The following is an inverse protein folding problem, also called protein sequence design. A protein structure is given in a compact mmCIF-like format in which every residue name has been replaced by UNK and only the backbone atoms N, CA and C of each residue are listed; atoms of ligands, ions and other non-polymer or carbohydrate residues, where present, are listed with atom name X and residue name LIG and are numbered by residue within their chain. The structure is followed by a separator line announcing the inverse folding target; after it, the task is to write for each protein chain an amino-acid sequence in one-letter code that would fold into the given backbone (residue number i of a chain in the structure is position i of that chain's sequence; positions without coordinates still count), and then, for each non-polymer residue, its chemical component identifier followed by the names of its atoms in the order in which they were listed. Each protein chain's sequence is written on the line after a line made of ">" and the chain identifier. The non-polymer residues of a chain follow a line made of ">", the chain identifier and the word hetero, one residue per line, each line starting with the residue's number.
data_IF_879815833316
#
_entry.id   IF_879815833316
#
_cell.length_a   1.000
_cell.length_b   1.000
_cell.length_c   1.000
_cell.angle_alpha   90.00
_cell.angle_beta   90.00
_cell.angle_gamma   90.00
#
_symmetry.space_group_name_H-M   'P 1'
#
loop_
_entity.id
_entity.type
_entity.pdbx_description
1 polymer ?
#
# COMPACT_ATOMS: atom_id res chain seq x y z
N UNK A 1 -17.75 2.89 19.96
CA UNK A 1 -17.16 1.75 19.44
C UNK A 1 -15.89 1.52 19.19
N UNK A 2 -15.04 1.56 19.58
CA UNK A 2 -13.52 1.61 19.33
C UNK A 2 -12.64 0.64 18.95
N UNK A 3 -11.97 0.82 17.36
CA UNK A 3 -11.83 -0.21 16.71
C UNK A 3 -9.71 -0.19 16.90
N UNK A 4 -9.30 -1.34 17.07
CA UNK A 4 -7.62 -1.25 17.44
C UNK A 4 -7.06 -2.11 16.39
N UNK A 5 -6.26 -1.39 15.36
CA UNK A 5 -5.68 -1.94 14.31
C UNK A 5 -4.08 -1.87 14.60
N UNK A 6 -3.49 -3.00 15.33
CA UNK A 6 -2.41 -3.24 15.74
C UNK A 6 -1.79 -1.99 17.11
N UNK A 7 -1.17 -1.38 16.95
CA UNK A 7 -0.92 -0.37 17.82
C UNK A 7 -2.01 1.03 17.73
N UNK A 8 -2.50 1.27 16.30
CA UNK A 8 -3.44 2.40 16.27
C UNK A 8 -4.82 1.69 16.70
N UNK A 9 -5.40 3.08 17.36
CA UNK A 9 -6.79 3.19 18.06
C UNK A 9 -7.69 3.79 17.29
N UNK A 10 -8.48 3.75 16.56
CA UNK A 10 -9.77 4.36 16.03
C UNK A 10 -10.39 4.69 17.26
N UNK A 11 -10.17 5.75 17.31
CA UNK A 11 -11.56 6.68 18.97
C UNK A 11 -11.79 7.55 18.71
N UNK A 12 -12.52 7.68 17.17
CA UNK A 12 -13.83 8.84 16.58
C UNK A 12 -12.90 10.07 16.34
N UNK A 13 -11.71 10.15 16.40
CA UNK A 13 -10.64 11.07 15.47
C UNK A 13 -11.05 10.52 14.27
N UNK A 14 -10.21 12.25 13.16
CA UNK A 14 -10.06 11.62 11.40
C UNK A 14 -8.57 11.03 11.14
N UNK A 15 -8.67 9.91 10.84
CA UNK A 15 -7.32 9.05 10.56
C UNK A 15 -6.82 9.16 9.32
N UNK A 16 -5.64 9.15 8.65
CA UNK A 16 -5.06 9.00 7.62
C UNK A 16 -5.08 8.05 6.80
N UNK A 17 -5.32 7.61 5.95
CA UNK A 17 -4.93 6.27 5.41
C UNK A 17 -4.14 6.44 3.78
N UNK A 18 -2.92 6.35 4.02
CA UNK A 18 -2.09 6.43 2.74
C UNK A 18 -2.26 5.36 1.34
N UNK A 19 -2.69 5.93 0.20
CA UNK A 19 -3.47 4.49 -0.99
C UNK A 19 -1.85 4.91 -1.56
N UNK A 20 -0.98 3.39 -1.66
CA UNK A 20 -0.13 2.74 -2.08
C UNK A 20 -1.26 1.76 -3.59
N UNK A 21 -0.90 2.80 -4.85
CA UNK A 21 -1.06 1.29 -5.58
C UNK A 21 0.34 1.18 -6.28
N UNK A 22 0.20 -0.50 -6.40
CA UNK A 22 1.32 -1.12 -7.30
C UNK A 22 1.42 -1.38 -8.11
N UNK A 23 0.41 -1.10 -9.10
CA UNK A 23 0.82 -1.24 -10.82
C UNK A 23 1.67 -0.59 -11.67
N UNK A 24 1.99 -1.36 -12.76
CA UNK A 24 2.44 -0.67 -13.64
C UNK A 24 2.51 0.88 -14.47
N UNK A 25 1.33 0.86 -14.20
CA UNK A 25 0.37 2.02 -15.11
C UNK A 25 0.88 3.52 -13.80
N UNK A 26 1.32 2.91 -12.87
CA UNK A 26 1.50 3.88 -11.60
C UNK A 26 2.99 4.48 -11.35
N UNK A 27 3.79 3.47 -12.12
CA UNK A 27 5.07 3.91 -12.29
C UNK A 27 5.99 3.56 -13.50
N UNK A 28 5.63 4.49 -14.64
CA UNK A 28 6.11 4.54 -16.10
C UNK A 28 7.47 3.95 -16.34
N UNK A 29 7.58 2.46 -16.82
CA UNK A 29 8.30 1.54 -17.25
C UNK A 29 7.74 0.36 -18.19
N UNK A 30 7.36 0.21 -17.42
CA UNK A 30 6.31 -1.31 -18.34
C UNK A 30 7.09 -2.72 -18.06
N UNK A 31 7.31 -2.50 -16.33
CA UNK A 31 7.29 -3.50 -16.05
C UNK A 31 7.53 -3.07 -14.16
N UNK A 32 6.13 -3.86 -13.32
CA UNK A 32 6.27 -3.46 -12.08
C UNK A 32 7.49 -4.53 -11.33
N UNK A 33 8.52 -3.49 -10.99
CA UNK A 33 9.54 -4.19 -9.82
C UNK A 33 9.43 -3.48 -8.87
N UNK A 34 9.10 -4.05 -8.08
CA UNK A 34 9.49 -3.61 -6.01
C UNK A 34 10.39 -2.86 -5.97
N UNK A 35 11.68 -3.44 -6.79
CA UNK A 35 12.67 -2.51 -6.75
C UNK A 35 13.04 -0.98 -7.67
N UNK A 36 11.62 -0.80 -7.60
CA UNK A 36 11.64 0.91 -8.12
C UNK A 36 11.78 1.18 -6.67
N UNK A 37 13.26 1.74 -6.76
CA UNK A 37 13.48 3.05 -5.42
C UNK A 37 12.12 4.22 -5.17
N UNK A 38 11.17 4.06 -6.24
CA UNK A 38 10.23 5.46 -6.18
C UNK A 38 8.78 4.60 -5.07
N UNK A 39 8.79 3.53 -5.15
CA UNK A 39 7.72 2.53 -4.11
C UNK A 39 8.09 2.97 -2.47
N UNK A 40 9.63 2.16 -2.46
CA UNK A 40 9.94 2.47 -0.93
C UNK A 40 9.93 3.96 -0.65
N UNK A 41 10.70 4.93 -1.42
CA UNK A 41 10.44 6.35 -1.32
C UNK A 41 8.83 6.94 -0.77
N UNK A 42 8.62 6.41 -1.54
CA UNK A 42 7.10 6.85 -1.31
C UNK A 42 5.92 6.36 -0.06
N UNK A 43 6.20 5.32 0.20
CA UNK A 43 6.09 3.75 1.45
C UNK A 43 6.63 5.51 2.34
N UNK A 44 8.14 5.76 2.79
CA UNK A 44 8.79 6.80 3.42
C UNK A 44 8.24 7.77 3.69
N UNK A 45 7.75 8.25 2.23
CA UNK A 45 7.47 10.16 2.69
C UNK A 45 5.79 10.42 3.37
N UNK A 46 4.94 8.53 2.41
CA UNK A 46 3.79 8.79 3.50
C UNK A 46 3.56 8.78 4.86
N UNK A 47 4.69 7.84 5.31
CA UNK A 47 4.94 8.18 6.87
C UNK A 47 5.28 9.17 7.35
N UNK A 48 6.17 9.70 7.10
CA UNK A 48 6.88 10.79 6.87
C UNK A 48 5.91 12.32 7.30
N UNK A 49 4.66 11.98 6.26
CA UNK A 49 3.61 13.02 6.10
C UNK A 49 2.71 12.62 7.60
N UNK A 50 3.00 11.68 7.96
CA UNK A 50 1.61 11.30 8.89
C UNK A 50 0.82 10.40 8.47
N UNK A 51 0.80 9.89 7.51
CA UNK A 51 -0.09 8.36 7.35
C UNK A 51 -0.03 7.57 8.84
N UNK A 52 -1.59 6.68 8.74
CA UNK A 52 -1.51 6.26 10.10
C UNK A 52 -1.83 4.89 9.50
N UNK A 53 -2.39 5.00 8.62
CA UNK A 53 -2.03 3.67 7.76
C UNK A 53 -1.79 3.50 6.59
N UNK A 54 -1.70 2.39 6.03
CA UNK A 54 -1.36 2.00 4.43
C UNK A 54 -2.05 1.20 3.75
N UNK A 55 -2.84 1.55 2.95
CA UNK A 55 -3.30 0.60 1.97
C UNK A 55 -2.90 0.31 1.04
N UNK A 56 -2.61 -0.95 0.24
CA UNK A 56 -1.68 -1.73 -0.43
C UNK A 56 -2.92 -2.09 -1.56
N UNK A 57 -2.93 -1.29 -3.39
CA UNK A 57 -3.71 -2.06 -3.94
C UNK A 57 -2.48 -2.46 -5.08
N UNK A 58 -2.86 -3.58 -5.33
CA UNK A 58 -2.03 -4.93 -6.32
C UNK A 58 -3.07 -4.75 -8.04
N UNK A 59 -4.02 -4.56 -8.19
CA UNK A 59 -5.04 -4.10 -9.09
C UNK A 59 -5.66 -3.04 -9.11
N UNK A 60 -6.25 -2.67 -10.53
CA UNK A 60 -6.14 -1.18 -10.64
C UNK A 60 -7.76 -1.71 -10.94
N UNK A 61 -8.77 -0.77 -9.85
CA UNK A 61 -10.51 -0.64 -10.30
C UNK A 61 -10.78 0.44 -10.85
N UNK A 62 -9.65 1.10 -12.10
CA UNK A 62 -10.18 2.05 -12.97
C UNK A 62 -11.15 1.41 -13.84
N UNK A 63 -12.19 1.86 -14.78
CA UNK A 63 -13.24 1.90 -15.61
C UNK A 63 -11.84 1.43 -17.02
N UNK A 64 -11.98 0.26 -17.40
CA UNK A 64 -11.22 -0.34 -18.37
C UNK A 64 -9.67 -0.85 -18.27
N UNK A 65 -9.93 -0.95 -16.77
CA UNK A 65 -8.55 -2.23 -16.41
C UNK A 65 -8.57 -3.30 -16.93
N UNK A 66 -7.80 -4.35 -17.05
CA UNK A 66 -8.03 -5.46 -17.02
C UNK A 66 -7.61 -6.59 -15.86
N UNK A 67 -8.35 -7.44 -15.42
CA UNK A 67 -7.90 -7.91 -14.16
C UNK A 67 -6.43 -8.36 -14.42
N UNK A 68 -6.20 -8.34 -12.93
CA UNK A 68 -4.48 -9.53 -12.52
C UNK A 68 -5.17 -10.87 -12.22
N UNK A 69 -3.48 -12.33 -12.77
CA UNK A 69 -3.55 -13.36 -12.00
C UNK A 69 -3.37 -12.96 -10.50
N UNK A 70 -4.25 -14.09 -9.52
CA UNK A 70 -4.04 -13.78 -8.24
C UNK A 70 -1.94 -13.78 -8.10
N UNK A 71 -1.70 -14.61 -9.05
CA UNK A 71 0.15 -14.55 -8.78
C UNK A 71 0.44 -13.11 -9.13
N UNK A 72 0.23 -12.74 -10.36
CA UNK A 72 0.70 -11.05 -10.62
C UNK A 72 0.01 -10.60 -8.83
N UNK A 73 -1.11 -10.17 -9.03
CA UNK A 73 -1.26 -9.59 -7.75
C UNK A 73 -0.18 -9.82 -5.93
N UNK A 74 0.19 -11.26 -5.76
CA UNK A 74 0.78 -11.17 -5.10
C UNK A 74 2.25 -10.83 -5.16
N UNK A 75 2.79 -10.93 -6.30
CA UNK A 75 4.00 -10.46 -6.51
C UNK A 75 3.99 -9.10 -6.44
N UNK A 76 3.01 -7.93 -6.41
CA UNK A 76 2.74 -6.75 -6.71
C UNK A 76 2.80 -6.67 -4.96
N UNK A 77 1.79 -6.84 -4.13
CA UNK A 77 1.52 -6.22 -2.93
C UNK A 77 2.60 -7.06 -2.01
N UNK A 78 3.05 -8.39 -2.02
CA UNK A 78 3.70 -9.03 -0.57
C UNK A 78 5.19 -8.06 -0.31
N UNK A 79 5.55 -7.83 -1.80
CA UNK A 79 7.53 -6.63 -1.17
C UNK A 79 6.95 -5.67 -0.70
N UNK A 80 6.09 -4.57 -0.98
CA UNK A 80 5.53 -3.70 -0.26
C UNK A 80 4.91 -4.09 1.75
N UNK A 81 3.78 -5.05 1.56
CA UNK A 81 3.70 -5.36 2.83
C UNK A 81 5.16 -6.25 3.69
N UNK A 82 6.09 -6.60 2.98
CA UNK A 82 7.02 -7.02 3.40
C UNK A 82 7.91 -6.05 3.68
N UNK A 83 8.41 -4.65 3.13
CA UNK A 83 9.22 -3.60 3.17
C UNK A 83 8.58 -2.85 4.38
N UNK A 84 7.42 -2.28 4.74
CA UNK A 84 6.62 -1.73 5.72
C UNK A 84 6.49 -2.28 6.96
N UNK A 85 6.76 -3.53 7.22
CA UNK A 85 6.69 -4.22 8.16
C UNK A 85 8.08 -4.17 8.50
N UNK A 86 8.88 -4.08 7.86
CA UNK A 86 10.56 -3.78 8.25
C UNK A 86 10.53 -2.60 9.18
N UNK A 87 10.24 -1.59 8.71
CA UNK A 87 11.08 0.19 8.72
C UNK A 87 9.60 0.61 9.94
N UNK A 88 8.19 -0.27 9.85
CA UNK A 88 7.34 0.70 11.09
C UNK A 88 6.53 -0.36 11.44
N UNK A 89 5.66 0.16 12.50
CA UNK A 89 4.52 -0.68 13.45
C UNK A 89 3.08 -0.13 12.36
N UNK A 90 2.94 0.41 11.33
CA UNK A 90 1.88 1.00 10.93
C UNK A 90 1.00 -0.18 10.45
N UNK A 91 -0.03 0.02 11.03
CA UNK A 91 -1.21 -1.00 10.22
C UNK A 91 -1.12 -0.84 8.61
N UNK A 92 -1.44 -2.15 8.35
CA UNK A 92 -1.29 -2.19 6.72
C UNK A 92 -2.92 -2.85 6.49
N UNK A 93 -3.46 -1.83 5.46
CA UNK A 93 -4.82 -2.64 4.78
C UNK A 93 -4.08 -2.86 3.57
N UNK A 94 -4.98 -4.07 2.66
CA UNK A 94 -5.05 -4.47 2.02
C UNK A 94 -6.16 -4.59 1.06
N UNK A 95 -5.90 -4.15 -0.37
CA UNK A 95 -7.22 -4.21 -1.35
C UNK A 95 -6.75 -4.99 -2.28
N UNK A 96 -7.68 -5.67 -2.19
CA UNK A 96 -7.49 -6.84 -2.99
C UNK A 96 -9.01 -7.73 -3.13
#
# INVERSE_FOLDING_TARGET
>A
MSLTLGKLKLDGKCHVMGILNVTPDSFYDGGWHFDNTNAQKRIEEMIAEGAEIIDIGGESTRPGSKPVTVEEELERVIPAIRFISKISDIPISIDT
#
